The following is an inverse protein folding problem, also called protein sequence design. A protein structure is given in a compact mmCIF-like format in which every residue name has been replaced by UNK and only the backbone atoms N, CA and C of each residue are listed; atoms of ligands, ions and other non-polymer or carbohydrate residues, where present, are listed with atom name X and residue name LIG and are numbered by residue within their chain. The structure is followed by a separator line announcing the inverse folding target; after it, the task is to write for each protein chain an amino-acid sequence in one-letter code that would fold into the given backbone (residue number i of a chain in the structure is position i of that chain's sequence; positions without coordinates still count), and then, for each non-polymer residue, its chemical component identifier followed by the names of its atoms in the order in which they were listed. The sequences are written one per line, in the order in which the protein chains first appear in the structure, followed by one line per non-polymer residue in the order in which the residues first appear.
data_IF_943346806940
#
_entry.id   IF_943346806940
#
_cell.length_a   1.000
_cell.length_b   1.000
_cell.length_c   1.000
_cell.angle_alpha   90.00
_cell.angle_beta   90.00
_cell.angle_gamma   90.00
#
_symmetry.space_group_name_H-M   'P 1'
#
loop_
_entity.id
_entity.type
_entity.pdbx_description
1 polymer ?
#
# COMPACT_ATOMS: atom_id res chain seq x y z
N UNK A 1 -7.82 11.90 -34.11
CA UNK A 1 -7.54 10.61 -33.88
C UNK A 1 -7.61 11.05 -32.00
N UNK A 2 -8.78 11.20 -30.79
CA UNK A 2 -8.91 11.77 -29.63
C UNK A 2 -7.85 10.63 -28.89
N UNK A 3 -7.20 9.75 -29.25
CA UNK A 3 -6.22 8.91 -28.50
C UNK A 3 -5.50 7.99 -29.58
N UNK A 4 -3.88 7.46 -29.38
CA UNK A 4 -3.41 6.62 -30.00
C UNK A 4 -3.32 5.05 -29.51
N UNK A 5 -3.39 4.12 -30.55
CA UNK A 5 -2.96 2.58 -29.57
C UNK A 5 -1.56 2.14 -29.62
N UNK A 6 -1.69 1.63 -28.57
CA UNK A 6 -0.27 0.77 -28.06
C UNK A 6 -0.13 -0.60 -28.65
N UNK A 7 1.11 -1.09 -28.65
CA UNK A 7 1.52 -2.23 -29.45
C UNK A 7 0.44 -3.56 -28.71
N UNK A 8 0.14 -4.56 -29.74
CA UNK A 8 0.05 -5.86 -29.31
C UNK A 8 0.27 -6.46 -28.11
N UNK A 9 -0.75 -6.65 -27.28
CA UNK A 9 -0.46 -7.27 -26.08
C UNK A 9 -0.24 -8.94 -26.05
N UNK A 10 1.24 -9.68 -25.46
CA UNK A 10 0.72 -10.77 -25.60
C UNK A 10 0.47 -11.79 -24.29
N UNK A 11 -0.34 -12.47 -24.30
CA UNK A 11 -0.99 -13.21 -23.60
C UNK A 11 -1.04 -14.88 -23.51
N UNK A 12 -1.29 -15.66 -22.56
CA UNK A 12 -1.06 -16.61 -22.30
C UNK A 12 -2.13 -17.44 -23.92
N UNK A 13 -2.41 -18.67 -24.15
CA UNK A 13 -3.37 -19.12 -24.79
C UNK A 13 -4.50 -19.23 -23.84
N UNK A 14 -4.41 -19.83 -22.40
CA UNK A 14 -5.20 -20.09 -21.56
C UNK A 14 -6.22 -18.80 -20.92
N UNK A 15 -5.39 -17.80 -21.20
CA UNK A 15 -6.55 -16.10 -20.92
C UNK A 15 -7.53 -15.91 -21.75
N UNK A 16 -8.60 -16.10 -21.37
CA UNK A 16 -9.72 -15.47 -22.11
C UNK A 16 -9.93 -14.43 -22.76
N UNK A 17 -9.34 -13.51 -21.66
CA UNK A 17 -9.08 -12.08 -21.37
C UNK A 17 -8.87 -10.61 -22.74
N UNK A 18 -9.40 -10.19 -23.24
CA UNK A 18 -8.98 -9.29 -24.01
C UNK A 18 -8.45 -8.03 -23.91
N UNK A 19 -7.74 -7.77 -24.67
CA UNK A 19 -6.20 -6.31 -23.73
C UNK A 19 -6.11 -5.32 -24.87
N UNK A 20 -6.35 -4.38 -24.48
CA UNK A 20 -5.91 -3.04 -25.23
C UNK A 20 -5.41 -1.51 -25.13
N UNK A 21 -4.07 -1.82 -25.10
CA UNK A 21 -3.54 -0.06 -24.64
C UNK A 21 -3.90 0.67 -25.05
N UNK A 22 -4.69 1.96 -24.63
CA UNK A 22 -4.61 3.29 -25.51
C UNK A 22 -3.69 4.63 -24.88
N UNK A 23 -3.64 5.40 -25.40
CA UNK A 23 -3.13 6.78 -25.04
C UNK A 23 -3.55 7.99 -25.19
N UNK A 24 -4.39 9.06 -24.57
CA UNK A 24 -5.28 9.65 -24.52
C UNK A 24 -4.10 10.94 -25.54
N UNK A 25 -4.58 11.69 -25.64
CA UNK A 25 -4.48 13.13 -26.27
C UNK A 25 -3.74 13.75 -25.33
N UNK A 26 -4.17 13.87 -23.69
CA UNK A 26 -3.59 14.49 -23.03
C UNK A 26 -2.17 13.67 -22.12
N UNK A 27 -2.19 12.76 -22.45
CA UNK A 27 -0.83 12.00 -22.21
C UNK A 27 -1.18 10.76 -21.34
N UNK A 28 -2.62 10.92 -20.66
CA UNK A 28 -3.12 9.61 -19.99
C UNK A 28 -2.50 8.03 -20.74
N UNK A 29 -2.11 7.32 -20.01
CA UNK A 29 -2.26 6.02 -20.66
C UNK A 29 -3.24 5.07 -20.32
N UNK A 30 -3.90 3.84 -20.68
CA UNK A 30 -5.32 3.36 -20.54
C UNK A 30 -4.65 1.77 -20.65
N UNK A 31 -4.81 0.66 -19.94
CA UNK A 31 -4.95 -0.64 -20.32
C UNK A 31 -6.53 -0.80 -19.75
N UNK A 32 -6.93 -1.01 -21.18
CA UNK A 32 -8.43 -1.54 -21.44
C UNK A 32 -8.56 -3.41 -20.85
N UNK A 33 -9.45 -3.89 -20.24
CA UNK A 33 -9.78 -5.34 -19.68
C UNK A 33 -11.09 -5.73 -20.30
N UNK A 34 -11.08 -5.92 -21.54
CA UNK A 34 -12.48 -7.14 -21.03
C UNK A 34 -12.65 -8.77 -20.94
N UNK A 35 -12.95 -8.84 -19.81
CA UNK A 35 -13.24 -10.14 -19.20
C UNK A 35 -14.90 -10.94 -19.07
N UNK A 36 -14.72 -11.83 -20.45
CA UNK A 36 -15.90 -12.33 -20.33
C UNK A 36 -16.69 -13.30 -18.82
N UNK A 37 -15.67 -13.17 -18.30
CA UNK A 37 -16.60 -14.02 -16.90
C UNK A 37 -16.43 -12.58 -16.13
N UNK A 38 -16.58 -11.44 -16.18
CA UNK A 38 -17.36 -10.35 -15.11
C UNK A 38 -18.81 -10.12 -16.01
N UNK A 39 -19.81 -9.97 -15.32
CA UNK A 39 -20.90 -10.23 -15.21
C UNK A 39 -21.58 -9.35 -16.45
N UNK A 40 -22.18 -9.51 -17.54
CA UNK A 40 -22.55 -9.08 -18.89
C UNK A 40 -24.04 -8.39 -18.86
N UNK A 41 -24.64 -8.80 -17.43
CA UNK A 41 -25.79 -8.22 -17.23
C UNK A 41 -27.16 -8.52 -18.61
N UNK A 42 -26.52 -9.21 -18.95
CA UNK A 42 -27.32 -9.76 -20.03
C UNK A 42 -28.46 -11.38 -19.93
N UNK A 43 -29.21 -10.66 -18.63
CA UNK A 43 -30.14 -11.91 -18.14
C UNK A 43 -31.16 -10.45 -18.19
N UNK A 44 -32.17 -9.77 -18.83
CA UNK A 44 -33.46 -9.46 -18.88
C UNK A 44 -33.98 -10.38 -18.41
N UNK A 45 -35.02 -10.31 -17.28
CA UNK A 45 -35.66 -10.59 -16.39
C UNK A 45 -35.05 -10.95 -15.23
N UNK A 46 -35.23 -10.17 -13.96
CA UNK A 46 -36.09 -10.27 -12.92
C UNK A 46 -36.02 -8.56 -12.11
N UNK A 47 -37.49 -8.43 -12.67
CA UNK A 47 -38.17 -7.25 -11.80
C UNK A 47 -38.53 -7.90 -10.28
N UNK A 48 -37.28 -7.69 -9.32
CA UNK A 48 -38.11 -7.54 -7.80
C UNK A 48 -38.37 -6.63 -7.26
N UNK A 49 -39.84 -6.42 -7.82
CA UNK A 49 -40.36 -5.48 -6.70
C UNK A 49 -40.67 -6.12 -5.51
N UNK A 50 -40.33 -5.68 -4.29
CA UNK A 50 -40.95 -6.27 -2.79
C UNK A 50 -39.69 -5.10 -2.29
N UNK A 51 -40.29 -3.95 -1.44
CA UNK A 51 -41.08 -4.27 -0.25
C UNK A 51 -39.96 -3.48 0.95
N UNK A 52 -40.56 -2.68 1.29
CA UNK A 52 -39.62 -2.01 2.41
C UNK A 52 -39.94 -3.09 3.77
N UNK A 53 -38.30 -3.58 4.23
CA UNK A 53 -38.25 -3.03 5.69
C UNK A 53 -36.64 -3.30 5.34
N UNK A 54 -35.96 -2.40 6.01
CA UNK A 54 -34.32 -2.44 6.57
C UNK A 54 -34.37 -2.81 7.81
N UNK A 55 -34.22 -4.44 8.16
CA UNK A 55 -33.33 -4.81 9.36
C UNK A 55 -32.25 -4.99 9.19
N UNK A 56 -31.63 -3.79 10.12
CA UNK A 56 -29.58 -4.29 10.44
C UNK A 56 -29.47 -5.67 10.65
N UNK A 57 -29.05 -6.47 9.80
CA UNK A 57 -28.19 -7.92 10.00
C UNK A 57 -26.17 -7.48 9.81
N UNK A 58 -26.02 -7.11 11.39
CA UNK A 58 -24.58 -7.11 11.34
C UNK A 58 -23.92 -8.71 10.98
N UNK A 59 -23.56 -8.85 9.58
CA UNK A 59 -22.58 -9.65 9.65
C UNK A 59 -20.96 -9.81 9.76
N UNK A 60 -20.88 -10.84 10.90
CA UNK A 60 -19.51 -11.10 11.60
C UNK A 60 -19.01 -12.00 9.95
N UNK A 61 -17.56 -11.39 9.68
CA UNK A 61 -16.63 -11.93 8.63
C UNK A 61 -15.58 -12.75 9.62
N UNK A 62 -15.63 -13.62 9.76
CA UNK A 62 -14.42 -14.72 10.50
C UNK A 62 -13.69 -14.49 9.38
N UNK A 63 -12.32 -13.60 9.53
CA UNK A 63 -11.09 -13.68 8.55
C UNK A 63 -10.25 -14.57 9.47
N UNK A 64 -9.86 -15.82 8.81
CA UNK A 64 -8.52 -16.60 9.37
C UNK A 64 -7.49 -15.67 8.71
N UNK A 65 -6.69 -15.36 9.73
CA UNK A 65 -5.46 -14.22 9.12
C UNK A 65 -4.44 -15.04 8.48
N UNK A 66 -4.27 -15.05 7.52
CA UNK A 66 -3.02 -16.01 6.40
C UNK A 66 -1.81 -14.62 7.09
N UNK A 67 -0.45 -15.37 7.22
CA UNK A 67 0.54 -14.09 7.88
C UNK A 67 1.27 -13.81 6.85
N UNK A 68 1.40 -14.50 5.72
CA UNK A 68 2.31 -14.36 4.80
C UNK A 68 2.15 -13.70 3.36
N UNK A 69 1.06 -12.43 3.19
CA UNK A 69 0.86 -11.92 2.42
C UNK A 69 0.65 -10.34 3.25
N UNK A 70 0.98 -8.87 2.27
CA UNK A 70 0.86 -7.65 2.90
C UNK A 70 -0.89 -7.65 3.11
N UNK A 71 -1.10 -7.59 3.88
CA UNK A 71 -2.47 -6.99 4.80
C UNK A 71 -3.03 -5.79 4.11
N UNK A 72 -4.08 -5.79 3.32
CA UNK A 72 -4.97 -4.27 3.11
C UNK A 72 -5.43 -4.30 4.38
N UNK A 73 -6.36 -3.04 5.07
CA UNK A 73 -6.32 -3.03 6.27
C UNK A 73 -7.57 -2.61 6.33
N UNK A 74 -9.04 -3.18 6.92
CA UNK A 74 -9.98 -2.39 7.07
C UNK A 74 -10.06 -1.76 8.28
N UNK A 75 -10.80 -0.39 8.66
CA UNK A 75 -11.30 0.42 9.59
C UNK A 75 -11.72 0.11 10.82
N UNK A 76 -10.97 0.75 12.35
CA UNK A 76 -11.59 0.31 13.40
C UNK A 76 -10.89 1.54 14.48
N UNK A 77 -11.88 2.28 14.77
CA UNK A 77 -11.49 3.33 15.36
C UNK A 77 -11.02 3.10 16.73
N UNK A 78 -10.01 3.75 17.22
CA UNK A 78 -9.52 4.17 19.17
C UNK A 78 -9.12 5.26 19.12
N UNK A 79 -9.40 6.56 20.21
CA UNK A 79 -8.96 7.34 20.90
C UNK A 79 -7.40 6.72 20.97
N UNK A 80 -6.43 7.70 21.04
CA UNK A 80 -5.41 8.27 22.09
C UNK A 80 -3.91 8.97 21.30
N UNK A 81 -3.66 9.91 22.27
CA UNK A 81 -2.73 10.93 21.64
C UNK A 81 -1.30 10.65 20.78
N UNK A 82 -1.10 11.62 19.71
CA UNK A 82 -0.03 12.89 19.56
C UNK A 82 1.48 11.96 19.98
N UNK A 83 1.79 11.42 18.57
CA UNK A 83 3.59 11.00 18.49
C UNK A 83 4.12 11.81 17.44
N UNK A 84 5.28 12.40 17.30
CA UNK A 84 5.93 12.55 15.77
C UNK A 84 7.13 11.29 15.76
N UNK A 85 8.02 11.70 14.50
CA UNK A 85 9.12 10.88 14.63
C UNK A 85 10.50 10.72 15.30
N UNK A 86 10.56 11.43 16.31
CA UNK A 86 11.49 11.90 17.51
C UNK A 86 10.67 11.10 18.62
N UNK A 87 9.64 11.60 18.94
CA UNK A 87 8.88 10.86 19.62
C UNK A 87 8.41 9.40 19.51
N UNK A 88 8.56 9.25 18.41
CA UNK A 88 8.53 7.41 18.12
C UNK A 88 9.61 6.88 18.61
N UNK A 89 11.21 7.03 18.54
CA UNK A 89 12.52 6.69 19.27
C UNK A 89 12.19 6.81 20.77
N UNK A 90 11.30 7.88 21.39
CA UNK A 90 11.68 7.92 22.60
C UNK A 90 10.76 7.46 23.41
N UNK A 91 8.97 7.25 22.70
CA UNK A 91 8.45 6.37 23.61
C UNK A 91 8.66 4.83 23.21
N UNK A 92 9.62 4.63 22.19
CA UNK A 92 10.06 2.94 22.35
C UNK A 92 11.12 2.67 23.28
N UNK A 93 11.20 3.80 24.54
CA UNK A 93 12.95 3.45 24.70
C UNK A 93 13.91 2.60 24.48
N UNK A 94 14.31 2.99 22.81
CA UNK A 94 15.41 2.10 22.15
C UNK A 94 16.60 3.13 22.85
N UNK A 95 17.62 2.70 23.38
CA UNK A 95 18.46 3.01 23.40
C UNK A 95 19.86 2.46 22.28
N UNK A 96 19.65 3.26 21.20
CA UNK A 96 20.45 2.73 20.38
C UNK A 96 21.95 2.93 20.97
N UNK A 97 22.47 1.51 21.19
CA UNK A 97 24.20 1.37 21.39
C UNK A 97 25.05 1.40 20.62
N UNK A 98 25.81 2.45 20.51
CA UNK A 98 26.89 1.97 18.88
C UNK A 98 27.97 1.21 19.51
N UNK A 99 28.36 -0.23 19.14
CA UNK A 99 29.60 -0.28 19.47
C UNK A 99 31.05 -0.34 17.94
N UNK A 100 31.75 -0.31 18.39
CA UNK A 100 32.66 -0.42 17.20
C UNK A 100 32.89 -1.78 17.02
N UNK A 101 32.92 -2.29 16.29
CA UNK A 101 33.71 -3.58 15.91
C UNK A 101 35.18 -3.23 15.83
N UNK A 102 36.08 -4.17 16.55
CA UNK A 102 37.70 -4.57 16.15
C UNK A 102 37.44 -5.62 15.08
N UNK A 103 37.76 -5.49 13.50
CA UNK A 103 38.54 -6.68 13.07
C UNK A 103 38.09 -5.67 11.59
N UNK A 104 39.54 -5.38 10.82
CA UNK A 104 39.36 -4.79 9.38
C UNK A 104 39.04 -6.06 8.45
N UNK A 105 37.76 -6.20 7.98
CA UNK A 105 37.25 -6.63 6.85
C UNK A 105 36.27 -5.89 5.42
N UNK A 106 36.33 -6.24 4.38
CA UNK A 106 35.63 -5.66 3.54
C UNK A 106 33.59 -5.74 3.75
N UNK A 107 33.45 -4.41 3.85
CA UNK A 107 32.17 -3.50 3.92
C UNK A 107 30.82 -4.57 4.11
N UNK A 108 30.48 -4.82 5.04
CA UNK A 108 29.34 -5.57 5.09
C UNK A 108 28.17 -5.03 6.54
N UNK A 109 27.24 -4.12 6.20
CA UNK A 109 26.61 -4.00 7.46
C UNK A 109 25.53 -4.54 7.36
N UNK A 110 25.35 -5.11 8.95
CA UNK A 110 24.45 -5.63 9.64
C UNK A 110 23.08 -5.71 10.71
N UNK A 111 22.17 -5.49 10.45
CA UNK A 111 20.97 -5.34 12.02
C UNK A 111 21.23 -6.59 12.59
N UNK A 112 21.42 -6.79 13.62
CA UNK A 112 20.99 -7.75 14.67
C UNK A 112 20.05 -7.18 15.98
N UNK A 113 19.07 -8.01 16.07
CA UNK A 113 18.42 -7.53 17.11
C UNK A 113 18.46 -8.45 18.42
N UNK A 114 18.57 -7.94 19.62
CA UNK A 114 19.18 -9.01 20.73
C UNK A 114 18.07 -8.12 21.82
N UNK A 115 17.05 -9.20 22.16
CA UNK A 115 16.35 -8.72 23.27
C UNK A 115 17.12 -8.92 24.59
N UNK A 116 16.65 -8.08 25.61
CA UNK A 116 16.96 -8.12 27.05
C UNK A 116 15.63 -8.45 28.09
N UNK A 117 15.74 -9.50 28.53
CA UNK A 117 14.15 -9.55 29.33
C UNK A 117 14.22 -8.91 30.63
N UNK A 118 13.12 -8.01 30.74
CA UNK A 118 12.87 -7.24 31.93
C UNK A 118 11.45 -7.77 32.47
N UNK A 119 10.94 -8.66 33.33
CA UNK A 119 9.75 -8.60 33.55
C UNK A 119 8.71 -8.05 34.21
N UNK A 120 7.81 -7.53 33.74
CA UNK A 120 6.78 -7.33 34.78
C UNK A 120 5.31 -7.90 34.91
N UNK A 121 4.87 -9.02 35.42
CA UNK A 121 3.22 -9.32 35.41
C UNK A 121 2.41 -8.51 35.78
N UNK A 122 1.81 -8.75 34.90
CA UNK A 122 0.19 -8.13 35.90
C UNK A 122 -1.07 -8.99 34.97
N UNK A 123 -2.12 -9.04 35.83
CA UNK A 123 -2.78 -10.05 35.53
C UNK A 123 -3.92 -9.38 34.86
N UNK A 124 -4.91 -10.07 34.24
CA UNK A 124 -6.23 -9.74 33.75
C UNK A 124 -6.94 -10.94 33.25
N UNK A 125 -7.80 -11.63 33.57
CA UNK A 125 -8.66 -12.79 33.79
C UNK A 125 -9.75 -12.30 32.48
N UNK A 126 -9.93 -13.55 31.85
CA UNK A 126 -10.72 -13.31 30.31
C UNK A 126 -11.50 -14.06 30.93
N UNK A 127 -13.06 -13.76 31.25
CA UNK A 127 -14.75 -14.43 31.13
C UNK A 127 -14.46 -14.73 30.40
N UNK A 128 -14.60 -16.18 30.63
CA UNK A 128 -15.00 -17.30 29.10
C UNK A 128 -17.00 -17.08 28.90
N UNK A 129 -17.26 -17.10 27.69
CA UNK A 129 -18.98 -17.17 27.20
C UNK A 129 -19.05 -18.43 27.24
N UNK A 130 -20.04 -19.14 26.90
CA UNK A 130 -20.65 -20.45 26.63
C UNK A 130 -21.14 -20.76 25.45
N UNK A 131 -19.94 -21.99 25.14
CA UNK A 131 -20.75 -22.72 23.75
C UNK A 131 -22.14 -23.14 23.71
N UNK A 132 -23.28 -22.62 22.41
CA UNK A 132 -24.22 -23.18 22.92
C UNK A 132 -24.43 -24.65 21.50
N UNK A 133 -25.13 -25.10 22.37
CA UNK A 133 -25.58 -26.52 21.53
C UNK A 133 -25.98 -26.93 20.37
N UNK A 134 -25.58 -27.48 19.24
CA UNK A 134 -26.06 -28.01 17.52
C UNK A 134 -27.50 -28.47 18.00
N UNK A 135 -28.26 -28.01 17.24
CA UNK A 135 -29.61 -29.04 16.71
C UNK A 135 -30.28 -28.47 15.48
N UNK A 136 -30.64 -29.18 14.62
CA UNK A 136 -31.23 -29.82 13.48
C UNK A 136 -30.83 -29.37 11.99
N UNK A 137 -29.90 -30.75 11.46
CA UNK A 137 -30.24 -30.26 10.19
C UNK A 137 -31.27 -30.40 9.44
N UNK A 138 -31.32 -29.48 8.23
CA UNK A 138 -32.72 -29.53 7.11
C UNK A 138 -31.48 -29.47 5.92
N UNK A 139 -31.16 -30.81 5.12
CA UNK A 139 -30.79 -30.67 3.80
C UNK A 139 -31.13 -29.64 3.21
N UNK A 140 -30.65 -28.35 2.83
CA UNK A 140 -30.45 -27.35 1.79
C UNK A 140 -29.73 -28.10 0.67
N UNK A 141 -30.42 -28.19 -0.87
CA UNK A 141 -29.85 -28.52 -1.87
C UNK A 141 -28.95 -27.18 -2.05
N UNK A 142 -27.53 -28.09 -2.79
CA UNK A 142 -26.27 -26.66 -2.73
C UNK A 142 -27.09 -26.26 -4.09
N UNK A 143 -27.60 -24.50 -3.83
CA UNK A 143 -27.63 -23.31 -4.41
C UNK A 143 -25.55 -23.09 -4.98
N UNK A 144 -25.89 -23.96 -6.19
CA UNK A 144 -24.34 -22.36 -6.66
C UNK A 144 -24.14 -21.19 -6.10
N UNK A 145 -23.63 -20.38 -5.27
CA UNK A 145 -23.02 -19.10 -5.20
C UNK A 145 -22.50 -19.43 -6.42
N UNK A 146 -23.61 -18.45 -7.60
CA UNK A 146 -22.56 -18.20 -8.88
C UNK A 146 -21.95 -16.62 -8.44
N UNK A 147 -20.63 -17.01 -7.83
CA UNK A 147 -19.61 -16.10 -7.73
C UNK A 147 -19.11 -15.40 -9.16
N UNK A 148 -19.98 -14.03 -8.90
CA UNK A 148 -19.96 -13.21 -10.08
C UNK A 148 -18.98 -12.18 -9.82
N UNK A 149 -17.94 -11.90 -11.06
CA UNK A 149 -16.84 -11.43 -10.53
C UNK A 149 -17.20 -9.76 -10.92
N UNK A 150 -16.71 -9.02 -10.26
CA UNK A 150 -16.86 -7.11 -10.20
C UNK A 150 -15.96 -7.44 -11.40
N UNK A 151 -16.47 -6.07 -11.88
CA UNK A 151 -15.86 -4.86 -12.64
C UNK A 151 -14.84 -3.61 -11.59
N UNK A 152 -13.56 -3.70 -12.03
CA UNK A 152 -12.75 -3.03 -11.06
C UNK A 152 -11.78 -1.76 -12.13
N UNK A 153 -11.27 -0.41 -11.79
CA UNK A 153 -10.61 0.38 -12.38
C UNK A 153 -9.46 0.70 -10.91
N UNK A 154 -8.74 1.21 -11.75
CA UNK A 154 -7.16 1.66 -10.70
C UNK A 154 -6.45 2.75 -11.52
N UNK A 155 -6.52 3.50 -11.07
CA UNK A 155 -5.55 4.60 -11.21
C UNK A 155 -4.46 5.24 -10.25
N UNK A 156 -3.08 5.36 -11.48
CA UNK A 156 -1.63 4.90 -10.55
C UNK A 156 -1.21 6.37 -10.64
N UNK A 157 -0.99 7.06 -10.15
CA UNK A 157 -0.57 8.79 -10.15
C UNK A 157 0.82 8.23 -10.02
N UNK A 158 1.83 8.57 -10.93
CA UNK A 158 3.75 8.64 -10.67
C UNK A 158 3.80 9.63 -9.89
N UNK A 159 3.28 10.32 -8.58
CA UNK A 159 3.90 11.34 -7.55
C UNK A 159 3.64 10.25 -6.09
N UNK A 160 4.82 9.87 -5.23
CA UNK A 160 4.54 9.27 -3.42
C UNK A 160 5.08 10.59 -3.10
N UNK A 161 4.80 9.68 -1.64
CA UNK A 161 5.51 10.67 -0.36
C UNK A 161 6.76 10.91 -0.58
N UNK A 162 7.94 10.35 -1.50
CA UNK A 162 8.99 10.95 -2.21
C UNK A 162 8.68 12.61 -2.49
N UNK A 163 7.55 13.28 -2.78
CA UNK A 163 7.19 14.43 -2.98
C UNK A 163 6.81 15.04 -2.03
N UNK A 164 7.31 15.01 -1.04
CA UNK A 164 6.97 15.48 -0.06
C UNK A 164 7.24 16.44 0.50
N UNK A 165 6.89 18.03 0.87
CA UNK A 165 7.87 18.93 1.04
C UNK A 165 8.22 18.49 2.76
N UNK A 166 9.51 18.89 2.71
CA UNK A 166 10.03 18.82 4.28
C UNK A 166 9.23 19.33 5.72
N UNK A 167 8.44 20.25 5.12
CA UNK A 167 7.52 21.18 6.26
C UNK A 167 6.25 20.44 6.05
N UNK A 168 5.93 19.65 5.25
CA UNK A 168 4.51 18.51 5.39
C UNK A 168 4.98 16.71 5.28
N UNK A 169 5.67 16.35 5.97
CA UNK A 169 6.03 15.28 5.92
C UNK A 169 4.81 14.57 5.65
N UNK A 170 4.46 13.44 4.89
CA UNK A 170 2.70 12.56 4.45
C UNK A 170 1.71 13.55 4.09
N UNK A 171 2.23 14.57 3.21
CA UNK A 171 1.61 15.20 2.15
C UNK A 171 0.75 14.17 1.42
N UNK A 172 1.65 13.85 0.57
CA UNK A 172 0.73 12.79 -0.54
C UNK A 172 -0.42 11.96 -0.05
N UNK A 173 0.14 11.15 1.49
CA UNK A 173 -0.80 10.21 1.87
C UNK A 173 -2.01 10.97 2.04
N UNK A 174 -2.16 12.62 2.57
CA UNK A 174 -3.03 13.60 2.85
C UNK A 174 -3.81 13.85 1.28
N UNK A 175 -3.15 13.98 0.81
CA UNK A 175 -4.03 14.35 -0.93
C UNK A 175 -4.80 13.34 -0.95
N UNK A 176 -4.09 11.91 -0.88
CA UNK A 176 -4.65 10.55 -1.08
C UNK A 176 -6.47 10.52 -0.77
N UNK A 177 -6.44 10.59 0.59
CA UNK A 177 -7.33 10.89 1.41
C UNK A 177 -9.07 11.96 0.89
N UNK A 178 -7.91 13.25 0.58
CA UNK A 178 -8.62 14.40 0.44
C UNK A 178 -9.10 14.37 -0.84
N UNK A 179 -8.66 13.35 -1.86
CA UNK A 179 -9.33 13.32 -3.43
C UNK A 179 -10.76 12.72 -2.70
N UNK A 180 -11.09 11.69 -1.97
CA UNK A 180 -12.77 11.23 -1.84
C UNK A 180 -13.00 11.86 -1.47
N UNK A 181 -12.89 13.33 -0.65
CA UNK A 181 -13.95 14.57 0.01
C UNK A 181 -14.65 14.87 -1.37
N UNK A 182 -14.87 14.66 -2.25
CA UNK A 182 -15.92 15.43 -3.05
C UNK A 182 -15.10 15.60 -4.22
N UNK A 183 -15.76 16.26 -5.44
CA UNK A 183 -15.15 16.75 -6.66
C UNK A 183 -16.55 17.93 -6.95
N UNK A 184 -16.28 18.51 -7.69
CA UNK A 184 -17.00 20.26 -8.42
C UNK A 184 -18.43 19.23 -9.32
N UNK A 185 -18.10 18.07 -10.06
CA UNK A 185 -19.30 17.28 -10.53
C UNK A 185 -20.30 16.86 -9.03
N UNK A 186 -19.29 15.77 -8.20
CA UNK A 186 -20.22 14.93 -7.27
C UNK A 186 -19.40 16.29 -5.88
N UNK A 187 -20.15 17.23 -5.29
CA UNK A 187 -19.69 17.99 -4.04
C UNK A 187 -19.77 16.93 -3.14
N UNK A 188 -20.92 16.68 -2.63
CA UNK A 188 -21.05 15.45 -1.69
C UNK A 188 -19.79 14.63 -1.11
N UNK A 189 -19.24 14.60 -0.17
CA UNK A 189 -17.75 14.40 0.47
C UNK A 189 -18.27 12.53 0.98
N UNK A 190 -19.20 11.77 0.62
CA UNK A 190 -19.32 10.36 0.90
C UNK A 190 -19.80 9.73 -0.31
N UNK A 191 -20.17 10.76 -1.55
CA UNK A 191 -21.14 10.42 -2.93
C UNK A 191 -19.92 9.11 -3.51
N UNK A 192 -19.05 8.92 -3.46
CA UNK A 192 -18.22 8.40 -3.94
C UNK A 192 -18.56 6.96 -3.36
N UNK A 193 -18.02 6.99 -2.07
CA UNK A 193 -17.99 5.60 -0.97
C UNK A 193 -19.23 4.90 -1.03
N UNK A 194 -20.48 5.92 -1.05
CA UNK A 194 -21.42 5.09 -0.88
C UNK A 194 -22.21 5.12 -2.01
N UNK A 195 -22.13 5.36 -3.24
CA UNK A 195 -22.80 4.84 -4.03
C UNK A 195 -21.56 3.38 -4.58
N UNK A 196 -20.55 2.98 -4.09
CA UNK A 196 -19.40 1.83 -4.12
C UNK A 196 -20.53 0.72 -3.18
N UNK A 197 -20.63 1.48 -2.15
CA UNK A 197 -21.27 0.28 -1.44
C UNK A 197 -23.13 -0.24 -1.74
N UNK A 198 -23.32 0.93 -2.15
CA UNK A 198 -24.65 0.83 -2.26
C UNK A 198 -25.25 -0.37 -3.72
N UNK A 199 -23.70 -0.50 -4.70
CA UNK A 199 -23.84 -1.08 -5.66
C UNK A 199 -22.94 -2.31 -6.11
N UNK A 200 -22.32 -2.90 -4.63
CA UNK A 200 -22.14 -4.01 -4.42
C UNK A 200 -20.75 -3.75 -5.04
N UNK A 201 -20.14 -2.77 -4.27
CA UNK A 201 -18.65 -2.18 -4.40
C UNK A 201 -17.90 -1.79 -3.29
N UNK A 202 -16.50 -1.36 -3.53
CA UNK A 202 -15.88 -1.14 -2.31
C UNK A 202 -14.34 0.08 -2.74
N UNK A 203 -13.77 0.79 -2.69
CA UNK A 203 -12.48 1.09 -3.28
C UNK A 203 -11.52 1.65 -2.29
N UNK A 204 -10.98 1.26 -2.20
CA UNK A 204 -9.48 1.80 -1.78
C UNK A 204 -8.46 2.48 -2.65
N UNK A 205 -7.33 3.27 -1.77
CA UNK A 205 -6.31 3.97 -1.92
C UNK A 205 -4.65 3.34 -1.49
N UNK A 206 -3.84 3.60 -1.88
CA UNK A 206 -2.80 3.54 -1.39
C UNK A 206 -1.36 4.48 -1.45
N UNK A 207 -0.52 5.51 -0.81
CA UNK A 207 0.44 5.65 -1.23
C UNK A 207 1.89 5.36 -0.73
N UNK A 208 2.89 5.17 -2.12
CA UNK A 208 4.21 4.81 -1.86
C UNK A 208 5.25 5.67 -2.05
N UNK A 209 5.99 5.42 -2.09
CA UNK A 209 7.21 6.27 -2.31
C UNK A 209 7.38 7.41 -3.31
N UNK A 210 6.86 6.26 -4.75
CA UNK A 210 6.95 7.34 -5.66
C UNK A 210 5.48 7.31 -6.80
N UNK A 211 4.57 6.64 -6.22
CA UNK A 211 3.33 7.08 -6.47
C UNK A 211 2.40 6.65 -5.54
N UNK A 212 0.64 7.26 -5.91
CA UNK A 212 -0.22 6.63 -5.12
C UNK A 212 -0.81 5.77 -6.31
N UNK A 213 -1.57 5.04 -5.79
CA UNK A 213 -3.01 4.19 -6.87
C UNK A 213 -4.19 4.53 -6.22
N UNK A 214 -5.48 4.40 -6.88
CA UNK A 214 -6.60 4.83 -6.34
C UNK A 214 -7.16 3.62 -7.04
N UNK A 215 -8.16 2.90 -6.43
CA UNK A 215 -8.91 1.80 -7.23
C UNK A 215 -10.13 1.52 -6.10
N UNK A 216 -11.16 0.66 -7.43
CA UNK A 216 -12.18 0.53 -6.87
C UNK A 216 -12.64 -0.92 -7.51
N UNK A 217 -13.73 -1.92 -6.89
CA UNK A 217 -14.62 -2.56 -7.82
C UNK A 217 -15.96 -2.55 -7.68
N UNK A 218 -16.73 -2.96 -8.70
CA UNK A 218 -18.29 -2.37 -8.31
C UNK A 218 -18.69 -3.93 -9.10
N UNK A 219 -19.92 -3.92 -9.16
CA UNK A 219 -20.87 -5.13 -10.31
C UNK A 219 -20.89 -4.49 -11.51
N UNK A 220 -20.55 -5.11 -12.67
CA UNK A 220 -20.36 -4.62 -13.89
C UNK A 220 -21.55 -3.18 -14.07
N UNK A 221 -22.84 -3.67 -13.94
CA UNK A 221 -23.78 -2.72 -14.53
C UNK A 221 -23.70 -1.31 -14.29
N UNK A 222 -22.74 -1.19 -13.43
CA UNK A 222 -22.53 0.33 -12.48
C UNK A 222 -21.30 0.74 -12.62
N UNK A 223 -20.39 -0.11 -13.47
CA UNK A 223 -19.01 0.48 -13.82
C UNK A 223 -18.75 2.21 -14.64
N UNK A 224 -19.74 2.16 -15.49
CA UNK A 224 -19.84 3.55 -16.14
C UNK A 224 -20.08 4.79 -15.24
N UNK A 225 -20.88 4.73 -14.40
CA UNK A 225 -21.11 5.42 -13.49
C UNK A 225 -19.98 5.69 -11.88
N UNK A 226 -19.95 4.71 -11.60
CA UNK A 226 -18.23 4.56 -10.79
C UNK A 226 -17.42 5.22 -11.67
N UNK A 227 -16.80 4.79 -12.75
CA UNK A 227 -16.02 5.31 -13.63
C UNK A 227 -15.82 6.97 -13.45
N UNK A 228 -17.49 7.80 -13.78
CA UNK A 228 -17.60 8.94 -14.00
C UNK A 228 -17.18 9.33 -12.39
N UNK A 229 -17.89 8.70 -11.07
CA UNK A 229 -16.93 9.50 -10.09
C UNK A 229 -15.45 9.46 -9.79
N UNK A 230 -15.07 8.53 -10.28
CA UNK A 230 -13.52 7.98 -9.89
C UNK A 230 -13.08 9.34 -10.70
N UNK A 231 -13.15 9.62 -12.41
CA UNK A 231 -12.25 10.17 -13.38
C UNK A 231 -12.00 11.95 -12.63
N UNK A 232 -13.25 12.32 -11.40
CA UNK A 232 -13.76 13.72 -10.65
C UNK A 232 -12.59 13.79 -10.27
N UNK A 233 -11.93 12.47 -9.37
CA UNK A 233 -10.62 12.69 -8.79
C UNK A 233 -9.02 12.79 -9.03
N UNK A 234 -9.11 13.17 -10.79
CA UNK A 234 -8.60 13.72 -11.44
C UNK A 234 -8.75 15.02 -12.22
N UNK A 235 -9.82 15.78 -11.94
CA UNK A 235 -10.41 16.43 -13.25
C UNK A 235 -10.04 17.78 -12.27
N UNK A 236 -11.43 17.33 -11.01
CA UNK A 236 -11.54 18.89 -10.18
C UNK A 236 -12.38 18.24 -8.87
N UNK A 237 -11.07 17.88 -8.27
CA UNK A 237 -11.16 17.80 -6.60
C UNK A 237 -11.73 18.79 -5.78
N UNK A 238 -12.09 18.61 -4.68
CA UNK A 238 -12.45 20.07 -3.84
C UNK A 238 -11.69 20.80 -2.90
N UNK A 239 -10.91 19.35 -2.34
CA UNK A 239 -9.76 19.33 -1.03
C UNK A 239 -10.27 20.32 -0.47
N UNK A 240 -11.76 19.86 0.73
CA UNK A 240 -12.73 20.66 1.05
C UNK A 240 -11.74 20.81 2.49
N UNK A 241 -12.07 22.28 3.17
CA UNK A 241 -11.56 22.48 4.56
C UNK A 241 -11.84 22.31 5.54
N UNK A 242 -13.66 21.98 5.22
CA UNK A 242 -14.53 21.41 6.06
C UNK A 242 -13.91 19.73 6.85
N UNK A 243 -13.36 19.33 5.49
CA UNK A 243 -13.05 17.82 6.05
C UNK A 243 -11.50 17.54 6.10
N UNK A 244 -10.60 18.56 6.31
CA UNK A 244 -9.14 18.16 6.38
C UNK A 244 -9.04 18.01 7.82
N UNK A 245 -9.82 18.38 8.91
CA UNK A 245 -9.73 18.14 10.45
C UNK A 245 -9.70 16.88 10.70
N UNK A 246 -11.06 15.75 9.85
CA UNK A 246 -11.21 14.75 10.04
C UNK A 246 -10.63 13.96 9.53
N UNK A 247 -9.39 14.22 8.25
CA UNK A 247 -8.96 13.40 7.68
C UNK A 247 -7.46 13.11 8.09
N UNK A 248 -6.99 14.12 8.64
CA UNK A 248 -5.73 14.35 9.90
C UNK A 248 -5.94 13.48 11.18
N UNK A 249 -7.26 13.28 11.61
CA UNK A 249 -7.55 12.31 12.51
C UNK A 249 -7.85 10.77 12.14
N UNK A 250 -8.15 10.47 10.58
CA UNK A 250 -8.34 9.32 10.29
C UNK A 250 -6.83 8.80 10.24
N UNK A 251 -5.74 9.90 9.59
CA UNK A 251 -4.29 9.83 9.92
C UNK A 251 -3.73 9.39 10.80
N UNK A 252 -4.05 10.33 11.81
CA UNK A 252 -3.25 10.01 12.95
C UNK A 252 -3.50 8.41 13.81
N UNK A 253 -4.84 7.85 13.30
CA UNK A 253 -5.60 6.91 14.02
C UNK A 253 -4.88 5.52 13.16
N UNK A 254 -4.25 5.64 11.63
CA UNK A 254 -3.70 4.56 10.91
C UNK A 254 -2.04 4.99 11.30
N UNK A 255 -1.74 5.85 11.49
CA UNK A 255 0.10 6.33 12.20
C UNK A 255 0.03 5.41 13.54
N UNK A 256 -1.24 5.70 14.59
CA UNK A 256 -1.13 4.81 15.92
C UNK A 256 -0.85 3.19 15.63
N UNK A 257 -1.80 2.90 14.45
CA UNK A 257 -2.16 1.60 14.18
C UNK A 257 -0.59 0.68 13.53
N UNK A 258 -0.30 2.02 12.98
CA UNK A 258 1.32 1.32 11.95
C UNK A 258 2.30 1.46 13.59
N UNK A 259 2.05 2.08 14.47
CA UNK A 259 3.62 2.25 14.95
C UNK A 259 3.15 1.04 16.07
N UNK A 260 1.96 0.29 16.32
CA UNK A 260 1.98 -1.06 16.73
C UNK A 260 2.50 -2.25 16.08
N UNK A 261 2.86 -1.92 14.81
CA UNK A 261 3.34 -2.92 14.52
C UNK A 261 4.43 -3.07 13.99
N UNK A 262 5.42 -4.17 14.67
CA UNK A 262 6.82 -4.25 14.84
C UNK A 262 7.46 -4.17 12.85
N UNK A 263 7.21 -4.53 12.02
CA UNK A 263 7.72 -3.87 10.69
C UNK A 263 7.37 -2.78 10.20
N UNK A 264 6.27 -2.01 10.19
CA UNK A 264 6.09 -0.55 10.18
C UNK A 264 7.32 -0.07 11.11
N UNK A 265 7.74 0.02 12.62
CA UNK A 265 8.48 0.19 13.00
C UNK A 265 9.70 -0.09 12.40
N UNK A 266 10.40 -0.89 12.12
CA UNK A 266 11.55 -1.22 11.62
C UNK A 266 11.73 -0.74 10.36
N UNK A 267 10.92 -0.64 9.55
CA UNK A 267 10.82 0.11 7.87
C UNK A 267 11.04 1.53 8.46
N UNK A 268 10.36 2.48 9.36
CA UNK A 268 10.69 3.74 9.40
C UNK A 268 12.23 4.01 11.01
N UNK A 269 12.56 3.21 11.46
CA UNK A 269 13.94 2.73 11.95
C UNK A 269 15.40 2.84 10.80
N UNK A 270 14.75 2.24 9.75
CA UNK A 270 15.17 1.87 8.40
C UNK A 270 15.31 3.40 7.44
N UNK A 271 14.26 3.83 7.83
CA UNK A 271 14.26 5.77 7.46
C UNK A 271 15.08 6.12 8.00
N UNK A 272 15.00 6.50 9.30
CA UNK A 272 15.26 7.05 10.15
C UNK A 272 17.48 6.86 10.05
N UNK A 273 17.33 6.12 10.30
CA UNK A 273 18.85 5.45 10.36
C UNK A 273 19.45 6.06 8.99
N UNK A 274 18.77 6.18 7.61
CA UNK A 274 19.89 6.59 7.25
C UNK A 274 20.26 8.41 6.73
N UNK A 275 21.43 8.19 6.15
CA UNK A 275 21.68 9.97 5.76
C UNK A 275 20.55 11.08 5.91
N UNK A 276 20.62 12.15 6.71
CA UNK A 276 19.91 12.97 6.79
C UNK A 276 19.19 13.28 5.26
N UNK A 277 20.31 13.66 4.55
CA UNK A 277 20.41 14.39 3.07
C UNK A 277 19.94 13.43 2.34
N UNK A 278 19.67 12.07 2.35
CA UNK A 278 18.95 10.90 1.40
C UNK A 278 17.66 11.20 1.62
N UNK A 279 17.22 10.91 0.18
CA UNK A 279 15.35 11.06 0.28
C UNK A 279 15.05 9.69 1.19
N UNK A 280 15.24 8.65 1.28
CA UNK A 280 15.08 7.72 2.08
C UNK A 280 15.22 7.73 3.57
N UNK A 281 15.73 9.19 4.01
CA UNK A 281 15.29 10.10 5.86
C UNK A 281 14.11 10.00 5.85
N UNK A 282 13.00 10.25 5.01
CA UNK A 282 12.38 10.94 4.99
C UNK A 282 10.54 9.95 5.80
N UNK A 283 9.92 10.57 6.76
CA UNK A 283 8.63 10.21 7.01
C UNK A 283 7.26 10.13 6.54
N UNK A 284 7.18 9.26 5.88
CA UNK A 284 6.50 9.14 4.61
C UNK A 284 4.86 9.21 5.45
N UNK A 285 4.66 8.47 6.32
CA UNK A 285 3.50 7.88 7.09
C UNK A 285 2.22 9.42 7.26
N UNK A 286 2.98 10.80 7.54
CA UNK A 286 1.82 11.58 8.07
C UNK A 286 1.72 11.36 9.40
N UNK A 287 1.48 12.31 10.29
CA UNK A 287 0.62 12.40 11.68
C UNK A 287 0.04 13.63 11.96
N UNK A 288 -0.99 13.84 13.22
CA UNK A 288 -1.67 15.12 13.36
C UNK A 288 0.00 16.27 13.45
N UNK A 289 0.48 15.64 14.13
CA UNK A 289 2.02 16.56 14.41
C UNK A 289 2.39 17.35 13.05
N UNK A 290 3.20 16.62 11.93
CA UNK A 290 3.14 16.31 10.67
C UNK A 290 2.45 17.60 9.86
N UNK A 291 1.11 17.12 10.07
CA UNK A 291 0.05 17.49 9.05
C UNK A 291 -0.50 18.79 9.60
N UNK A 292 -0.66 19.02 10.91
CA UNK A 292 -1.67 19.87 11.43
C UNK A 292 -0.55 20.47 12.58
N UNK A 293 -0.26 20.22 13.55
CA UNK A 293 -0.13 21.01 14.83
C UNK A 293 2.03 21.73 14.25
N UNK A 294 2.85 21.31 13.44
CA UNK A 294 3.51 22.10 13.17
C UNK A 294 3.15 22.64 12.20
N UNK A 295 3.07 22.71 10.69
CA UNK A 295 2.31 23.77 9.58
C UNK A 295 1.59 24.81 10.71
N UNK A 296 0.66 24.55 11.13
CA UNK A 296 0.06 25.73 12.35
C UNK A 296 1.35 26.42 12.27
N UNK A 297 1.70 26.18 13.76
CA UNK A 297 2.74 26.74 14.25
C UNK A 297 3.87 27.75 13.53
N UNK A 298 4.52 27.18 12.30
CA UNK A 298 4.82 27.42 11.12
C UNK A 298 4.21 28.40 10.08
N UNK A 299 2.81 28.60 10.38
CA UNK A 299 1.76 29.29 9.32
C UNK A 299 1.62 28.77 7.77
N UNK A 300 2.11 27.59 7.77
CA UNK A 300 1.99 27.05 6.59
C UNK A 300 0.66 26.66 6.02
N UNK A 301 -0.33 27.13 5.07
CA UNK A 301 -1.51 26.64 4.46
C UNK A 301 -1.45 25.79 3.96
N UNK A 302 -1.84 24.81 4.51
CA UNK A 302 -1.63 22.98 4.57
C UNK A 302 -2.58 22.89 3.14
N UNK A 303 -4.01 23.55 2.91
CA UNK A 303 -4.65 23.36 1.70
C UNK A 303 -4.03 24.21 0.72
N UNK A 304 -3.16 25.04 0.78
CA UNK A 304 -2.75 25.60 -0.66
C UNK A 304 -1.75 24.41 -0.84
N UNK A 305 -1.12 24.29 0.18
CA UNK A 305 0.44 22.47 -0.41
C UNK A 305 -0.48 21.24 -0.57
N UNK A 306 -1.48 21.23 -0.33
CA UNK A 306 -2.08 20.05 -1.02
C UNK A 306 -2.98 19.61 -2.48
N UNK A 307 -3.15 21.42 -2.52
CA UNK A 307 -3.57 21.84 -4.04
C UNK A 307 -2.07 22.24 -5.10
N UNK A 308 -1.18 22.65 -4.47
CA UNK A 308 0.16 22.54 -5.09
C UNK A 308 0.44 21.36 -5.77
N UNK A 309 0.40 20.65 -4.67
CA UNK A 309 0.96 18.99 -5.26
C UNK A 309 0.21 18.36 -6.28
N UNK A 310 -1.02 18.91 -5.79
CA UNK A 310 -2.02 18.20 -6.95
C UNK A 310 -2.06 18.70 -8.26
N UNK A 311 -1.97 19.98 -8.16
CA UNK A 311 -1.56 20.98 -9.56
C UNK A 311 -0.39 20.65 -10.46
N UNK A 312 0.62 20.66 -9.62
CA UNK A 312 2.08 20.60 -9.87
C UNK A 312 2.20 19.04 -11.02
N UNK A 313 1.65 18.22 -9.36
CA UNK A 313 1.42 16.63 -9.85
C UNK A 313 1.02 15.46 -10.63
N UNK A 314 -0.53 16.05 -10.36
CA UNK A 314 -1.75 15.23 -10.75
C UNK A 314 -2.10 15.35 -12.35
N UNK A 315 -0.64 15.55 -12.72
CA UNK A 315 -1.42 15.03 -14.96
C UNK A 315 -1.15 14.39 -15.62
N UNK A 316 -2.18 14.33 -16.83
CA UNK A 316 -2.36 12.98 -17.42
C UNK A 316 -1.40 12.30 -17.64
N UNK A 317 0.53 12.62 -18.45
CA UNK A 317 1.42 11.99 -18.96
C UNK A 317 1.96 11.66 -17.46
N UNK A 318 1.60 11.90 -16.12
CA UNK A 318 1.66 10.89 -15.19
C UNK A 318 1.37 9.56 -14.76
N UNK A 319 0.11 9.65 -15.39
CA UNK A 319 -0.79 8.68 -14.63
C UNK A 319 -1.31 7.57 -15.88
N UNK A 320 -1.27 6.27 -15.14
CA UNK A 320 -1.68 5.08 -15.37
C UNK A 320 -3.01 4.60 -15.39
N UNK A 321 -3.94 4.31 -16.06
CA UNK A 321 -5.34 3.67 -15.62
C UNK A 321 -5.27 2.14 -16.27
N UNK A 322 -5.87 1.45 -15.35
CA UNK A 322 -6.49 0.11 -15.75
C UNK A 322 -8.36 0.16 -15.75
N UNK A 323 -8.79 -0.19 -16.56
CA UNK A 323 -10.17 -0.39 -16.38
C UNK A 323 -10.52 -1.70 -17.07
N UNK A 324 -11.49 -2.96 -15.87
CA UNK A 324 -11.52 -4.08 -16.10
C UNK A 324 -13.29 -4.12 -16.39
N UNK A 325 -13.85 -4.95 -17.03
CA UNK A 325 -15.31 -4.73 -16.91
C UNK A 325 -15.85 -5.55 -18.25
N UNK A 326 -17.00 -6.36 -18.38
CA UNK A 326 -17.73 -7.34 -19.47
C UNK A 326 -18.19 -6.46 -20.78
N UNK A 327 -17.76 -5.03 -20.53
CA UNK A 327 -17.92 -4.37 -21.89
C UNK A 327 -16.71 -5.13 -22.61
N UNK A 328 -17.21 -4.40 -24.31
CA UNK A 328 -16.22 -4.47 -25.38
C UNK A 328 -15.33 -3.69 -24.81
N UNK A 329 -13.98 -4.07 -25.69
CA UNK A 329 -12.76 -3.07 -25.94
C UNK A 329 -12.84 -1.70 -26.00
N UNK A 330 -14.11 -1.18 -27.31
CA UNK A 330 -14.60 -0.60 -28.17
C UNK A 330 -15.30 0.38 -26.92
N UNK A 331 -15.95 -0.15 -26.42
CA UNK A 331 -17.06 0.53 -25.37
C UNK A 331 -16.25 1.20 -23.85
N UNK A 332 -15.08 0.32 -23.91
CA UNK A 332 -14.39 0.75 -22.46
C UNK A 332 -13.67 1.71 -22.90
N UNK A 333 -13.34 2.11 -24.19
CA UNK A 333 -12.66 3.20 -24.44
C UNK A 333 -13.00 4.04 -24.92
N UNK A 334 -14.23 3.98 -25.42
CA UNK A 334 -15.61 5.16 -25.36
C UNK A 334 -15.76 5.81 -23.91
N UNK A 335 -15.63 5.41 -23.42
CA UNK A 335 -15.68 5.69 -21.55
C UNK A 335 -14.84 6.06 -21.15
N UNK A 336 -13.33 5.48 -21.44
CA UNK A 336 -12.32 6.10 -20.86
C UNK A 336 -11.52 7.56 -21.56
N UNK A 337 -12.07 7.49 -22.95
CA UNK A 337 -12.17 8.74 -23.65
C UNK A 337 -12.88 10.08 -22.93
N UNK A 338 -14.42 9.32 -22.99
CA UNK A 338 -14.92 10.36 -22.77
C UNK A 338 -14.82 10.80 -21.11
N UNK A 339 -14.41 10.14 -20.15
CA UNK A 339 -14.62 10.37 -18.71
C UNK A 339 -12.92 11.10 -18.62
N UNK A 340 -11.96 10.88 -19.12
CA UNK A 340 -10.76 11.12 -18.91
C UNK A 340 -9.87 11.95 -19.54
N UNK A 341 -10.42 12.51 -20.33
CA UNK A 341 -9.82 13.44 -21.32
C UNK A 341 -9.97 14.86 -20.78
N UNK A 342 -10.87 14.90 -19.74
CA UNK A 342 -10.74 16.39 -19.18
C UNK A 342 -8.99 16.39 -17.75
N UNK A 343 -8.47 15.26 -17.85
CA UNK A 343 -7.67 15.25 -17.54
C UNK A 343 -6.31 16.06 -17.52
N UNK A 344 -5.88 16.93 -16.61
CA UNK A 344 -4.99 17.66 -17.30
C UNK A 344 -3.48 17.33 -17.56
N UNK A 345 -3.57 17.97 -19.04
CA UNK A 345 -2.06 17.39 -19.83
C UNK A 345 -0.65 17.98 -19.17
N UNK A 346 0.33 17.69 -19.14
CA UNK A 346 1.77 17.72 -18.77
C UNK A 346 2.00 16.13 -17.80
N UNK A 347 3.22 16.50 -17.27
CA UNK A 347 4.36 15.52 -16.66
C UNK A 347 4.43 14.23 -17.48
N UNK A 348 5.47 13.57 -17.67
CA UNK A 348 5.58 12.70 -17.94
C UNK A 348 6.71 11.30 -17.10
N UNK A 349 5.76 10.41 -17.25
CA UNK A 349 6.41 8.97 -16.10
C UNK A 349 5.70 9.32 -14.42
N UNK A 350 6.78 8.33 -13.74
CA UNK A 350 7.34 9.01 -12.28
C UNK A 350 8.06 10.40 -11.99
N UNK A 351 7.50 10.56 -11.03
CA UNK A 351 8.26 11.73 -10.79
C UNK A 351 9.97 11.50 -10.13
N UNK A 352 10.83 11.62 -11.52
CA UNK A 352 12.11 11.50 -10.92
C UNK A 352 12.98 11.78 -9.76
N UNK A 353 13.39 10.93 -8.84
CA UNK A 353 13.93 11.47 -7.66
C UNK A 353 15.60 11.23 -8.02
N UNK A 354 16.20 12.12 -8.16
CA UNK A 354 18.27 11.43 -8.82
C UNK A 354 18.68 11.52 -7.03
N UNK A 355 19.34 10.86 -6.12
CA UNK A 355 20.54 11.13 -5.62
C UNK A 355 21.29 9.74 -5.63
N UNK A 356 22.35 10.73 -5.49
CA UNK A 356 23.91 9.52 -5.16
C UNK A 356 24.46 9.89 -4.38
N UNK A 357 25.05 8.72 -4.17
CA UNK A 357 25.33 8.70 -2.39
C UNK A 357 25.09 7.33 -1.93
N UNK A 358 25.31 6.64 -0.92
CA UNK A 358 24.90 5.62 0.14
C UNK A 358 24.13 6.19 0.74
N UNK A 359 22.87 5.30 0.95
CA UNK A 359 21.51 5.32 1.92
C UNK A 359 22.11 5.09 3.50
N UNK A 360 23.41 4.52 4.01
CA UNK A 360 23.45 4.38 5.24
C UNK A 360 25.04 4.00 5.24
N UNK A 361 25.47 4.58 6.26
CA UNK A 361 27.36 4.21 6.51
C UNK A 361 27.52 3.19 6.60
N UNK A 362 28.38 2.01 6.14
CA UNK A 362 28.56 1.03 5.69
C UNK A 362 28.73 0.41 7.30
N UNK A 363 28.85 -0.63 8.09
CA UNK A 363 29.11 -1.45 8.56
C UNK A 363 28.49 -1.07 10.33
N UNK A 364 27.03 -0.95 9.78
CA UNK A 364 26.52 -0.24 11.05
C UNK A 364 25.75 -1.42 11.73
N UNK A 365 25.44 -1.51 12.76
CA UNK A 365 24.87 -2.62 13.92
C UNK A 365 23.51 -2.26 14.46
N UNK A 366 22.40 -2.07 14.32
CA UNK A 366 21.32 -1.39 15.34
C UNK A 366 20.65 -2.84 16.18
N UNK A 367 20.25 -2.74 17.05
CA UNK A 367 19.22 -2.94 18.24
C UNK A 367 18.44 -2.75 17.94
N UNK A 368 17.26 -3.24 17.30
CA UNK A 368 15.70 -2.69 17.54
C UNK A 368 15.39 -4.08 18.63
N UNK A 369 14.38 -3.54 19.60
CA UNK A 369 13.38 -3.76 20.35
C UNK A 369 12.13 -4.39 19.52
N UNK A 370 11.82 -5.56 19.40
CA UNK A 370 10.34 -5.58 18.83
C UNK A 370 9.26 -5.95 19.99
N UNK A 371 7.73 -5.74 19.98
CA UNK A 371 6.93 -5.98 20.56
C UNK A 371 6.33 -7.71 20.68
N UNK A 372 7.09 -8.53 19.79
CA UNK A 372 6.82 -10.05 19.65
C UNK A 372 7.84 -10.64 19.87
N UNK A 373 7.68 -12.25 20.32
CA UNK A 373 8.60 -12.44 20.83
C UNK A 373 9.85 -13.30 19.55
N UNK A 374 9.70 -13.07 18.69
CA UNK A 374 10.22 -13.56 17.21
C UNK A 374 11.68 -12.82 17.53
N UNK A 375 12.20 -13.73 17.72
CA UNK A 375 14.10 -12.77 17.05
C UNK A 375 14.53 -12.86 15.85
N UNK A 376 14.75 -12.16 14.73
CA UNK A 376 15.48 -12.14 13.66
C UNK A 376 17.09 -11.15 13.51
N UNK A 377 17.48 -11.48 12.26
CA UNK A 377 18.36 -10.74 11.77
C UNK A 377 18.30 -9.84 10.60
N UNK A 378 18.25 -9.25 10.17
CA UNK A 378 17.80 -8.43 8.89
C UNK A 378 19.29 -7.90 8.69
N UNK A 379 19.66 -8.42 6.94
CA UNK A 379 20.79 -7.59 6.53
C UNK A 379 20.67 -7.53 5.20
N UNK A 380 21.02 -5.79 4.62
CA UNK A 380 20.72 -5.03 4.33
C UNK A 380 21.49 -4.68 3.37
N UNK A 381 21.66 -4.73 2.13
CA UNK A 381 22.28 -4.44 0.50
C UNK A 381 21.73 -3.61 -0.08
N UNK A 382 21.96 -2.17 0.00
CA UNK A 382 21.70 -0.89 -1.16
C UNK A 382 22.08 -1.87 -2.32
N UNK A 383 21.16 -1.75 -3.50
CA UNK A 383 21.98 -2.58 -4.91
C UNK A 383 21.34 -0.80 -5.50
N UNK A 384 21.94 -0.34 -6.54
CA UNK A 384 21.45 0.72 -7.86
C UNK A 384 20.38 0.29 -7.84
N UNK A 385 19.60 1.20 -9.03
CA UNK A 385 18.19 0.49 -9.37
C UNK A 385 18.12 -0.20 -10.84
N UNK A 386 17.40 -1.23 -10.43
CA UNK A 386 17.10 -2.27 -11.24
C UNK A 386 16.24 -2.83 -12.32
N UNK A 387 15.22 -1.79 -12.30
CA UNK A 387 14.26 -1.75 -13.40
C UNK A 387 14.19 -2.24 -14.98
N UNK A 388 15.36 -1.52 -15.27
CA UNK A 388 15.59 -1.64 -16.55
C UNK A 388 16.45 -3.34 -17.07
N UNK A 389 16.85 -3.95 -15.67
CA UNK A 389 16.72 -5.36 -15.76
C UNK A 389 15.51 -6.32 -15.44
N UNK A 390 14.78 -6.02 -15.99
CA UNK A 390 13.79 -6.74 -15.54
C UNK A 390 13.23 -7.89 -16.50
N UNK A 391 14.15 -8.19 -17.65
CA UNK A 391 14.42 -9.29 -18.51
C UNK A 391 14.88 -10.32 -17.55
N UNK A 392 16.06 -9.82 -16.97
CA UNK A 392 17.44 -10.76 -16.39
C UNK A 392 16.23 -11.37 -14.74
N UNK A 393 15.99 -10.15 -14.20
CA UNK A 393 15.68 -10.41 -12.96
C UNK A 393 17.13 -11.04 -12.03
N UNK A 394 18.38 -10.18 -11.90
CA UNK A 394 19.87 -10.58 -11.33
C UNK A 394 18.87 -10.57 -9.70
N UNK A 395 18.43 -9.66 -9.05
CA UNK A 395 18.34 -9.50 -7.65
C UNK A 395 17.17 -10.65 -7.59
N UNK A 396 16.19 -11.02 -8.01
CA UNK A 396 15.40 -12.41 -8.32
C UNK A 396 16.00 -13.70 -8.35
N UNK A 397 17.25 -14.28 -9.02
CA UNK A 397 18.06 -14.95 -9.31
C UNK A 397 18.82 -15.23 -8.18
N UNK A 398 19.93 -13.78 -7.14
CA UNK A 398 20.41 -14.06 -6.59
C UNK A 398 19.32 -14.50 -4.97
N UNK A 399 18.27 -13.62 -4.89
CA UNK A 399 17.16 -13.84 -3.75
C UNK A 399 17.10 -16.19 -3.86
N UNK A 400 16.55 -16.35 -5.17
CA UNK A 400 16.27 -17.60 -5.16
C UNK A 400 17.86 -18.73 -4.61
N UNK A 401 18.87 -18.33 -5.08
CA UNK A 401 19.84 -18.93 -4.36
C UNK A 401 20.37 -18.78 -3.01
N UNK A 402 20.11 -17.64 -2.18
CA UNK A 402 20.59 -17.49 -1.06
C UNK A 402 19.09 -17.81 -0.06
N UNK A 403 18.02 -18.01 -0.49
CA UNK A 403 16.81 -18.08 -0.19
C UNK A 403 16.19 -19.88 -0.42
N UNK A 404 17.48 -20.26 -1.34
CA UNK A 404 16.30 -21.71 -1.29
C UNK A 404 16.81 -22.31 0.30
N UNK A 405 15.60 -23.50 0.21
CA UNK A 405 15.66 -24.14 1.61
C UNK A 405 15.98 -26.00 1.46
N UNK A 406 16.19 -26.19 0.01
CA UNK A 406 16.27 -27.57 -0.18
C UNK A 406 17.72 -28.09 0.28
N UNK A 407 18.35 -29.71 0.53
CA UNK A 407 19.55 -29.49 0.46
C UNK A 407 21.00 -28.79 0.14
N UNK A 408 21.87 -28.74 1.19
CA UNK A 408 22.78 -27.86 0.74
C UNK A 408 22.90 -26.40 0.85
N UNK A 409 21.60 -25.85 1.21
CA UNK A 409 21.12 -24.46 1.77
C UNK A 409 22.13 -23.80 2.51
N UNK A 410 22.13 -22.37 2.62
CA UNK A 410 21.87 -21.62 3.95
C UNK A 410 21.32 -22.18 5.10
N UNK A 411 19.92 -22.09 4.80
CA UNK A 411 19.16 -22.38 5.86
C UNK A 411 19.17 -23.76 6.31
N UNK A 412 19.89 -25.04 5.45
CA UNK A 412 19.99 -26.39 6.10
C UNK A 412 21.48 -26.28 6.92
N UNK A 413 22.42 -25.32 6.32
CA UNK A 413 23.51 -25.28 7.74
C UNK A 413 23.18 -24.62 8.92
N UNK A 414 22.40 -23.25 8.73
CA UNK A 414 21.65 -22.48 9.92
C UNK A 414 20.69 -23.34 10.86
N UNK A 415 19.56 -24.34 9.83
CA UNK A 415 18.99 -25.46 11.26
C UNK A 415 19.95 -26.80 11.38
N UNK A 416 21.12 -26.84 10.72
CA UNK A 416 22.03 -27.91 11.54
C UNK A 416 22.39 -27.69 12.65
N UNK A 417 22.88 -26.35 12.92
CA UNK A 417 23.51 -25.46 13.99
C UNK A 417 22.21 -25.58 14.96
N UNK A 418 21.15 -25.12 14.84
CA UNK A 418 19.90 -24.77 15.52
C UNK A 418 20.37 -23.56 15.75
N UNK A 419 20.24 -22.50 15.01
CA UNK A 419 20.74 -21.14 14.87
C UNK A 419 19.70 -20.25 14.34
N UNK A 420 19.00 -20.71 12.58
CA UNK A 420 17.87 -20.25 12.55
C UNK A 420 16.54 -21.00 12.08
N UNK A 421 15.13 -20.82 12.05
CA UNK A 421 14.31 -21.36 11.58
C UNK A 421 14.45 -21.43 9.94
N UNK A 422 14.03 -19.71 9.47
CA UNK A 422 14.04 -19.81 8.25
C UNK A 422 14.23 -18.64 7.66
N UNK A 423 14.39 -18.64 6.15
CA UNK A 423 15.37 -17.70 5.47
C UNK A 423 14.03 -16.91 4.86
N UNK A 424 14.78 -15.55 4.37
CA UNK A 424 14.23 -14.98 3.42
C UNK A 424 14.83 -14.03 2.88
N UNK A 425 14.91 -13.97 1.25
CA UNK A 425 16.28 -13.35 0.55
C UNK A 425 15.66 -12.48 -0.99
N UNK A 426 16.34 -11.64 -0.48
CA UNK A 426 15.30 -10.92 -2.08
C UNK A 426 15.07 -9.36 -2.11
N UNK A 427 14.46 -8.76 -3.27
CA UNK A 427 14.16 -7.16 -3.17
C UNK A 427 12.77 -7.69 -2.50
N UNK A 428 11.94 -6.75 -1.64
CA UNK A 428 10.37 -6.90 -1.80
C UNK A 428 10.05 -6.01 -2.52
N UNK A 429 8.47 -5.83 -3.19
CA UNK A 429 8.10 -4.96 -3.78
C UNK A 429 7.55 -3.69 -3.98
N UNK A 430 7.52 -3.24 -2.18
CA UNK A 430 7.26 -1.94 -1.94
C UNK A 430 8.33 -0.86 -2.03
N UNK A 431 7.33 0.58 -1.65
CA UNK A 431 8.72 1.34 -2.85
C UNK A 431 9.76 1.89 -1.54
N UNK A 432 9.55 1.17 -0.53
CA UNK A 432 10.95 1.45 0.16
C UNK A 432 12.16 0.77 0.24
N UNK A 433 11.59 -0.69 -0.43
CA UNK A 433 12.74 -1.86 -1.07
C UNK A 433 12.90 -1.80 -2.57
N UNK A 434 12.00 -1.43 -3.32
CA UNK A 434 12.17 -1.27 -4.65
C UNK A 434 11.78 0.42 -4.95
N UNK A 435 12.81 0.98 -5.54
CA UNK A 435 12.45 2.45 -6.34
C UNK A 435 13.38 3.23 -7.14
N UNK A 436 13.06 3.84 -7.65
CA UNK A 436 14.21 4.95 -8.65
C UNK A 436 15.55 5.11 -8.20
N UNK A 437 15.48 5.24 -6.99
CA UNK A 437 17.04 5.40 -6.35
C UNK A 437 17.85 3.71 -6.33
N UNK A 438 16.97 2.73 -5.18
CA UNK A 438 17.77 1.76 -5.09
C UNK A 438 16.57 0.40 -4.73
N UNK A 439 17.11 -0.86 -5.36
CA UNK A 439 16.76 -2.09 -5.24
C UNK A 439 17.57 -2.25 -3.77
N UNK A 440 16.83 -2.75 -2.48
CA UNK A 440 16.95 -3.30 -1.14
C UNK A 440 17.16 -4.50 -0.99
N UNK A 441 18.30 -4.85 -1.13
CA UNK A 441 18.48 -6.42 -1.22
C UNK A 441 18.68 -7.15 0.39
N UNK A 442 17.75 -7.92 0.59
CA UNK A 442 17.53 -7.96 2.43
C UNK A 442 17.71 -9.73 2.47
N UNK A 443 18.66 -10.17 3.49
CA UNK A 443 18.65 -11.33 3.94
C UNK A 443 17.97 -11.41 5.02
N UNK A 444 16.96 -11.90 5.58
CA UNK A 444 16.29 -11.91 7.11
C UNK A 444 15.99 -13.22 7.13
N UNK A 445 17.28 -13.28 8.23
CA UNK A 445 16.74 -15.02 8.68
C UNK A 445 16.23 -14.82 10.49
N UNK A 446 15.31 -15.74 10.82
CA UNK A 446 14.33 -15.93 11.50
C UNK A 446 15.18 -16.58 12.74
N UNK A 447 15.88 -16.37 13.76
CA UNK A 447 16.57 -17.42 14.88
C UNK A 447 15.52 -17.94 15.76
N UNK A 448 16.35 -18.74 16.15
CA UNK A 448 16.04 -19.74 17.59
C UNK A 448 16.91 -19.22 18.83
N UNK A 449 15.99 -19.42 19.79
CA UNK A 449 16.73 -18.90 20.94
C UNK A 449 18.33 -18.61 21.21
N UNK A 450 18.80 -20.05 20.71
CA UNK A 450 20.00 -20.32 20.53
C UNK A 450 21.16 -19.48 19.60
N UNK A 451 20.04 -19.66 18.28
CA UNK A 451 21.33 -18.62 17.04
C UNK A 451 20.96 -17.17 17.69
N UNK A 452 20.30 -16.98 18.77
CA UNK A 452 19.71 -15.02 18.88
C UNK A 452 20.75 -15.41 19.70
N UNK A 453 21.81 -15.78 20.87
CA UNK A 453 22.69 -15.61 21.29
C UNK A 453 23.94 -15.83 21.07
N UNK A 454 24.55 -16.53 20.12
CA UNK A 454 25.79 -16.74 18.60
C UNK A 454 25.43 -15.27 18.07
#
# INVERSE_FOLDING_TARGET
MEFEEGPPIVKAASNKRSYKLIKLRNGLAALLIHDPEVDNGNNPDEEENNGDDAEDMDIEYDVEEDPDFPICWPHLHYNCAGLSGEDFLSDMKLRLGFHPDEEGGPNRASIFIRLKQDRLMNRFKQKERPKKLKQDKQEEEPTQELSYKNAAAAMCVGVGSMADPPEAPGLAHFLEHMLFMGSTKFPDENEYDKFLSQHGGNSNAYTDQEFTCYHFEVRNRFLRDSLERFSQFFISPLVKVEAMDREVQAIESEFVQAAGNDMNRLSQVQCHTALPSHPFHRFAWGNRKSLQTEPVSNHVDMRAKLLQLYHENYRAGRMKLVVLGGESLEILQKWVVELFSEVKEGGHGRLSIHCEGRIWEPNLLYHVAAGNEQSLVSINFPLPCLENAYLTKPHDYCGHIIGHEGQGSLLTLLKSKGWGKSIIAGCGDNGLETNSIVFLFTVTIILTTHGAEH
#
